data_IF_234880310767
#
_entry.id   IF_234880310767
#
_cell.length_a   1.000
_cell.length_b   1.000
_cell.length_c   1.000
_cell.angle_alpha   90.00
_cell.angle_beta   90.00
_cell.angle_gamma   90.00
#
_symmetry.space_group_name_H-M   'P 1'
#
loop_
_entity.id
_entity.type
_entity.pdbx_description
1 polymer ?
#
# COMPACT_ATOMS: atom_id res chain seq x y z
N UNK A 1 13.53 1.40 -15.60
CA UNK A 1 14.89 1.25 -14.96
C UNK A 1 15.59 0.02 -14.22
N UNK A 2 16.67 0.06 -14.47
CA UNK A 2 17.59 -1.53 -13.82
C UNK A 2 17.21 -1.83 -12.18
N UNK A 3 16.43 -2.60 -11.90
CA UNK A 3 16.39 -3.14 -10.77
C UNK A 3 17.07 -4.22 -9.66
N UNK A 4 17.30 -3.97 -8.82
CA UNK A 4 18.17 -5.10 -8.01
C UNK A 4 17.74 -6.11 -8.20
N UNK A 5 18.16 -6.94 -8.36
CA UNK A 5 18.78 -8.74 -8.66
C UNK A 5 17.97 -9.18 -7.15
N UNK A 6 18.32 -8.67 -6.26
CA UNK A 6 18.27 -9.08 -4.65
C UNK A 6 19.63 -8.11 -3.79
N UNK A 7 19.37 -7.97 -2.43
CA UNK A 7 20.55 -7.48 -1.69
C UNK A 7 21.10 -8.37 -0.73
N UNK A 8 22.44 -8.68 -0.63
CA UNK A 8 23.18 -10.12 0.08
C UNK A 8 22.59 -9.35 1.54
N UNK A 9 22.12 -8.76 2.42
CA UNK A 9 21.66 -8.74 3.63
C UNK A 9 20.38 -8.97 3.87
N UNK A 10 19.74 -8.32 2.95
CA UNK A 10 18.21 -8.48 2.25
C UNK A 10 17.54 -9.50 1.22
N UNK A 11 17.58 -10.92 1.19
CA UNK A 11 17.66 -11.51 0.36
C UNK A 11 16.27 -11.77 -0.22
N UNK A 12 15.88 -11.73 -1.71
CA UNK A 12 14.30 -11.87 -1.86
C UNK A 12 14.03 -13.43 -1.06
N UNK A 13 12.27 -13.41 -0.66
CA UNK A 13 11.90 -14.32 -0.25
C UNK A 13 10.23 -14.12 -0.73
N UNK A 14 9.44 -15.52 -0.94
CA UNK A 14 7.98 -15.15 -1.17
C UNK A 14 7.64 -14.58 0.01
N UNK A 15 6.47 -13.41 -0.11
CA UNK A 15 6.46 -12.75 1.64
C UNK A 15 5.03 -13.11 1.36
N UNK A 16 4.48 -13.97 2.37
CA UNK A 16 2.93 -13.64 2.76
C UNK A 16 2.66 -13.56 4.03
N UNK A 17 2.01 -11.99 3.96
CA UNK A 17 2.00 -10.67 4.88
C UNK A 17 0.16 -10.86 5.38
N UNK A 18 0.09 -10.29 6.60
CA UNK A 18 -0.54 -9.99 7.40
C UNK A 18 -1.04 -8.23 7.08
N UNK A 19 -2.22 -7.60 7.28
CA UNK A 19 -1.98 -6.20 7.86
C UNK A 19 -2.15 -5.63 9.12
N UNK A 20 -0.50 -4.83 9.80
CA UNK A 20 -1.18 -4.73 11.27
C UNK A 20 -1.32 -2.83 11.34
N UNK A 21 -1.90 -2.46 12.46
CA UNK A 21 -2.17 -1.58 12.50
C UNK A 21 -1.37 -0.95 13.82
N UNK A 22 -0.76 0.37 13.53
CA UNK A 22 -0.26 1.19 14.84
C UNK A 22 -0.45 0.94 16.03
N UNK A 23 -1.98 1.03 16.59
CA UNK A 23 -2.83 0.06 17.58
C UNK A 23 -2.70 -0.79 18.23
N UNK A 24 -2.78 -1.75 17.05
CA UNK A 24 -2.22 -3.31 17.42
C UNK A 24 -0.67 -3.57 17.83
N UNK A 25 -0.31 -3.23 17.22
CA UNK A 25 1.49 -3.18 17.31
C UNK A 25 1.65 -2.42 18.57
N UNK A 26 1.05 -1.63 18.82
CA UNK A 26 1.35 -1.02 20.54
C UNK A 26 0.64 -1.84 21.58
N UNK A 27 0.09 -2.46 21.44
CA UNK A 27 -1.16 -3.58 21.87
C UNK A 27 -0.99 -5.07 22.37
N UNK A 28 -1.53 -5.68 23.40
CA UNK A 28 -1.47 -6.89 23.40
C UNK A 28 -1.80 -8.21 22.45
N UNK A 29 -2.60 -7.47 21.65
CA UNK A 29 -3.27 -8.67 19.91
C UNK A 29 -1.62 -8.98 19.50
N UNK A 30 -0.77 -7.84 19.50
CA UNK A 30 0.76 -8.00 18.66
C UNK A 30 1.09 -9.42 18.48
N UNK A 31 1.41 -10.23 20.20
CA UNK A 31 1.59 -11.09 20.22
C UNK A 31 0.94 -12.48 19.72
N UNK A 32 -0.55 -12.39 19.57
CA UNK A 32 -1.63 -12.92 19.19
C UNK A 32 -1.43 -13.19 18.01
N UNK A 33 -0.98 -12.54 16.85
CA UNK A 33 -0.43 -12.15 15.91
C UNK A 33 0.94 -12.32 15.00
N UNK A 34 1.74 -12.61 15.99
CA UNK A 34 3.11 -12.66 16.33
C UNK A 34 3.51 -14.68 15.99
N UNK A 35 2.16 -15.40 17.25
CA UNK A 35 2.05 -16.57 17.47
C UNK A 35 1.24 -17.18 16.12
N UNK A 36 0.12 -16.64 15.83
CA UNK A 36 -0.23 -16.98 14.77
C UNK A 36 0.42 -17.05 13.28
N UNK A 37 1.66 -15.89 13.17
CA UNK A 37 2.75 -16.09 12.16
C UNK A 37 3.66 -17.22 12.28
N UNK A 38 3.96 -17.73 13.09
CA UNK A 38 5.01 -18.94 13.98
C UNK A 38 4.30 -19.91 13.45
N UNK A 39 3.31 -20.27 13.80
CA UNK A 39 2.12 -21.86 13.54
C UNK A 39 1.70 -21.60 12.10
N UNK A 40 1.99 -20.83 10.97
CA UNK A 40 0.93 -20.85 9.34
C UNK A 40 2.26 -20.46 8.52
N UNK A 41 1.57 -20.58 6.99
CA UNK A 41 2.59 -20.39 6.14
C UNK A 41 3.31 -18.72 6.39
N UNK A 42 2.34 -17.76 7.03
CA UNK A 42 3.10 -16.68 6.70
C UNK A 42 3.91 -16.30 7.51
N UNK A 43 4.60 -14.95 6.84
CA UNK A 43 5.67 -14.61 7.76
C UNK A 43 6.12 -13.80 7.53
N UNK A 44 5.61 -12.56 7.42
CA UNK A 44 5.76 -11.27 7.45
C UNK A 44 4.70 -10.38 7.55
N UNK A 45 4.37 -9.04 8.04
CA UNK A 45 3.46 -8.12 8.72
C UNK A 45 3.91 -6.95 7.62
N UNK A 46 2.86 -6.14 6.94
CA UNK A 46 2.64 -5.00 7.03
C UNK A 46 2.42 -4.04 7.97
N UNK A 47 2.84 -3.01 8.37
CA UNK A 47 2.60 -1.96 9.35
C UNK A 47 2.97 -0.99 8.86
N UNK A 48 1.50 0.25 9.38
CA UNK A 48 1.69 1.84 8.89
C UNK A 48 3.07 2.59 9.28
N UNK A 49 4.03 2.77 8.66
CA UNK A 49 5.26 3.63 9.81
C UNK A 49 4.66 5.54 9.53
N UNK A 50 3.07 5.44 8.44
CA UNK A 50 2.61 6.45 8.16
C UNK A 50 1.51 6.14 8.12
N UNK A 51 0.04 6.18 8.67
CA UNK A 51 -1.12 5.79 8.68
C UNK A 51 -1.76 7.07 7.62
N UNK A 52 -3.22 6.76 7.79
CA UNK A 52 -4.03 7.91 6.38
C UNK A 52 -4.51 9.07 7.34
N UNK A 53 -4.16 8.64 8.48
CA UNK A 53 -4.36 10.19 9.47
C UNK A 53 -3.04 11.01 9.33
N UNK A 54 -2.17 10.57 8.87
CA UNK A 54 -0.40 10.74 9.04
C UNK A 54 0.21 10.93 10.80
N UNK A 55 -0.48 9.96 11.41
CA UNK A 55 0.39 9.67 12.34
C UNK A 55 1.81 8.18 11.95
N UNK A 56 2.55 8.70 12.78
CA UNK A 56 3.60 7.92 12.48
C UNK A 56 4.21 6.76 13.22
N UNK A 57 4.51 5.26 13.32
CA UNK A 57 4.35 4.71 14.02
C UNK A 57 5.26 4.85 15.39
N UNK A 58 6.73 5.61 15.05
CA UNK A 58 7.56 5.83 15.66
C UNK A 58 8.26 7.24 15.75
N UNK A 59 9.27 7.74 16.41
CA UNK A 59 9.41 9.48 16.69
C UNK A 59 10.41 9.58 15.03
N UNK A 60 10.33 10.95 14.21
CA UNK A 60 11.01 10.68 13.40
C UNK A 60 11.57 12.12 13.20
N UNK A 61 13.29 11.87 12.95
CA UNK A 61 14.07 13.33 12.59
C UNK A 61 13.80 13.83 11.49
N UNK A 62 13.12 13.11 10.17
CA UNK A 62 12.25 13.86 9.20
C UNK A 62 11.26 14.60 9.45
N UNK A 63 10.38 14.27 10.33
CA UNK A 63 9.55 15.23 10.54
C UNK A 63 9.58 16.17 11.81
N UNK A 64 10.52 16.29 12.82
CA UNK A 64 10.98 17.27 12.94
C UNK A 64 11.29 18.58 12.54
N UNK A 65 11.91 18.31 11.53
CA UNK A 65 12.05 19.67 10.50
C UNK A 65 11.12 19.64 9.38
N UNK A 66 10.51 18.45 8.53
CA UNK A 66 9.18 18.88 7.38
C UNK A 66 8.08 18.50 7.83
N UNK A 67 7.71 18.05 9.53
CA UNK A 67 6.51 18.11 9.71
C UNK A 67 6.27 17.82 10.91
N UNK A 68 6.76 19.28 11.76
CA UNK A 68 7.22 18.48 13.30
C UNK A 68 5.94 18.28 14.19
N UNK A 69 4.45 18.32 14.22
CA UNK A 69 3.68 18.05 14.59
C UNK A 69 3.08 16.63 13.85
N UNK A 70 3.60 15.94 13.34
CA UNK A 70 3.69 14.41 12.78
C UNK A 70 4.13 13.79 14.15
N UNK A 71 5.34 14.63 14.66
CA UNK A 71 5.75 13.20 15.88
C UNK A 71 5.17 13.82 17.42
N UNK A 72 3.60 14.77 17.47
CA UNK A 72 3.35 14.65 19.08
C UNK A 72 2.79 13.82 19.18
N UNK A 73 2.48 12.80 18.47
CA UNK A 73 1.78 11.58 18.91
C UNK A 73 2.34 10.18 17.89
N UNK A 74 2.98 9.45 18.45
CA UNK A 74 3.64 8.03 17.83
C UNK A 74 3.10 6.73 18.37
N UNK A 75 2.28 5.79 17.67
CA UNK A 75 2.23 4.22 18.15
C UNK A 75 2.99 3.75 19.33
N UNK A 76 4.78 3.83 19.00
CA UNK A 76 5.44 3.38 19.56
C UNK A 76 6.49 4.31 20.08
N UNK A 77 6.65 4.08 21.56
CA UNK A 77 7.42 4.57 22.15
C UNK A 77 9.07 4.34 22.07
N UNK A 78 9.32 2.70 21.44
CA UNK A 78 10.86 2.19 21.64
C UNK A 78 10.09 1.29 20.39
N UNK A 79 10.22 1.88 19.09
CA UNK A 79 10.15 0.57 17.72
C UNK A 79 11.77 -0.03 17.78
N UNK A 80 12.96 0.33 18.32
CA UNK A 80 14.09 -0.96 18.39
C UNK A 80 13.61 -2.26 19.03
N UNK A 81 12.80 -1.95 20.66
CA UNK A 81 12.19 -3.19 20.67
C UNK A 81 11.41 -4.11 19.90
N UNK A 82 10.46 -3.48 19.12
CA UNK A 82 9.46 -4.19 18.08
C UNK A 82 9.88 -4.53 17.34
N UNK A 83 10.97 -3.58 16.50
CA UNK A 83 11.69 -3.95 15.39
C UNK A 83 12.89 -5.39 16.03
N UNK A 84 13.38 -5.58 16.62
CA UNK A 84 14.24 -6.68 17.42
C UNK A 84 13.08 -7.47 17.81
N UNK A 85 11.75 -7.77 18.28
CA UNK A 85 11.24 -8.63 18.81
C UNK A 85 10.58 -9.55 17.32
N UNK A 86 10.63 -8.47 15.85
CA UNK A 86 10.08 -9.06 15.16
C UNK A 86 11.18 -10.05 14.23
N UNK A 87 12.22 -9.43 14.19
CA UNK A 87 13.46 -9.68 13.91
C UNK A 87 13.55 -11.50 14.40
N UNK A 88 13.54 -11.98 16.13
CA UNK A 88 13.31 -13.00 16.53
C UNK A 88 12.81 -13.85 16.43
N UNK A 89 11.74 -13.49 15.50
CA UNK A 89 10.62 -14.56 14.96
C UNK A 89 10.88 -14.69 13.75
N UNK A 90 11.82 -14.06 12.95
CA UNK A 90 12.18 -14.02 11.24
C UNK A 90 10.70 -13.75 10.41
N UNK A 91 10.29 -12.68 11.20
CA UNK A 91 9.43 -11.86 10.89
C UNK A 91 9.60 -10.74 9.76
N UNK A 92 9.01 -10.97 7.99
CA UNK A 92 9.53 -10.04 7.64
C UNK A 92 8.88 -8.74 7.30
N UNK A 93 9.45 -7.15 7.55
CA UNK A 93 8.68 -6.04 7.84
C UNK A 93 8.83 -5.49 6.48
N UNK A 94 7.31 -4.65 6.47
CA UNK A 94 6.60 -4.05 5.58
C UNK A 94 6.78 -2.67 6.28
N UNK A 95 7.30 -1.46 6.29
CA UNK A 95 6.63 -0.42 6.33
C UNK A 95 6.00 0.22 4.84
N UNK A 96 4.81 0.03 5.50
CA UNK A 96 3.90 0.76 4.56
C UNK A 96 3.76 2.53 4.90
N UNK A 97 3.66 3.18 3.69
CA UNK A 97 3.91 4.48 3.69
C UNK A 97 2.63 5.31 2.83
N UNK A 98 1.51 5.84 3.82
CA UNK A 98 0.32 6.04 2.94
C UNK A 98 1.15 7.95 2.53
N UNK A 99 0.88 8.07 1.14
CA UNK A 99 2.09 8.99 0.69
C UNK A 99 1.22 10.16 0.43
N UNK A 100 0.22 10.19 -0.07
CA UNK A 100 -0.65 11.77 -1.12
C UNK A 100 -1.69 12.17 0.13
N UNK A 101 -2.29 11.55 0.72
CA UNK A 101 -3.44 11.05 1.58
C UNK A 101 -2.63 11.33 2.76
N UNK A 102 -2.17 12.34 3.25
CA UNK A 102 -1.04 13.16 4.16
C UNK A 102 -1.94 14.21 4.52
N UNK A 103 -2.96 13.92 5.72
CA UNK A 103 -3.89 15.30 5.94
C UNK A 103 -2.90 16.16 7.46
N UNK A 104 -2.19 15.19 8.34
CA UNK A 104 -1.15 16.10 9.25
C UNK A 104 -0.60 17.05 8.36
N UNK A 105 -0.09 16.89 7.15
CA UNK A 105 0.67 17.38 6.45
C UNK A 105 0.03 18.46 5.73
N UNK A 106 -0.90 18.44 4.95
CA UNK A 106 -1.56 19.14 4.17
C UNK A 106 -2.05 20.23 5.14
N UNK A 107 -2.51 20.05 6.45
CA UNK A 107 -3.32 21.18 7.41
C UNK A 107 -2.39 21.78 7.68
N UNK A 108 -0.96 21.62 7.84
CA UNK A 108 0.52 22.17 8.56
C UNK A 108 1.32 23.23 7.18
N UNK A 109 1.07 22.72 5.95
CA UNK A 109 1.22 23.26 4.68
C UNK A 109 0.45 23.38 3.24
N UNK A 110 -0.86 24.13 3.66
CA UNK A 110 -2.02 24.05 2.86
C UNK A 110 -1.57 24.96 1.40
N UNK A 111 -0.61 25.41 1.59
CA UNK A 111 -0.30 26.32 0.52
C UNK A 111 0.20 24.92 -0.81
N UNK A 112 0.42 23.78 -0.38
CA UNK A 112 0.70 22.22 -0.88
C UNK A 112 -0.75 20.99 -0.66
N UNK A 113 -1.04 21.72 -0.24
CA UNK A 113 -2.36 20.76 -0.23
C UNK A 113 -3.71 21.21 -1.85
N UNK A 114 -4.26 19.86 -2.07
CA UNK A 114 -5.25 20.49 -3.30
C UNK A 114 -6.44 21.06 -2.34
N UNK A 115 -6.89 22.25 -3.57
CA UNK A 115 -7.80 23.24 -2.86
C UNK A 115 -8.81 23.03 -3.99
N UNK A 116 -9.89 23.49 -3.37
CA UNK A 116 -11.18 23.53 -4.01
C UNK A 116 -11.04 25.01 -4.85
N UNK A 117 -10.61 25.58 -6.34
CA UNK A 117 -10.40 27.00 -7.50
C UNK A 117 -11.63 27.70 -6.54
N UNK A 118 -13.03 26.90 -6.68
CA UNK A 118 -14.14 28.25 -5.99
C UNK A 118 -13.93 28.70 -4.71
N UNK A 119 -13.52 28.02 -4.03
CA UNK A 119 -12.92 28.47 -2.70
C UNK A 119 -12.26 28.69 -2.03
N UNK A 120 -11.28 28.26 -2.22
CA UNK A 120 -9.97 27.88 -2.18
C UNK A 120 -9.66 27.09 -0.86
N UNK A 121 -10.79 26.40 -0.38
CA UNK A 121 -10.55 25.92 0.55
C UNK A 121 -9.70 24.54 0.53
N UNK A 122 -9.43 23.68 1.60
CA UNK A 122 -8.64 22.07 1.14
C UNK A 122 -9.63 21.22 0.66
N UNK A 123 -9.47 20.87 0.11
CA UNK A 123 -9.91 19.10 -0.58
C UNK A 123 -9.97 18.39 0.81
N UNK A 124 -11.26 17.92 0.74
CA UNK A 124 -11.33 16.78 1.56
C UNK A 124 -12.42 15.84 0.91
N UNK A 125 -11.92 14.63 0.88
CA UNK A 125 -12.54 13.10 0.90
C UNK A 125 -13.60 12.84 1.33
N UNK A 126 -14.72 11.91 0.94
CA UNK A 126 -15.52 11.75 1.46
C UNK A 126 -15.40 11.21 3.33
N UNK A 127 -14.04 10.99 3.32
CA UNK A 127 -13.64 10.18 5.13
C UNK A 127 -13.19 11.42 5.96
N UNK A 128 -13.48 12.82 5.13
CA UNK A 128 -13.17 14.36 5.71
C UNK A 128 -11.71 14.13 5.62
N UNK A 129 -10.70 13.08 5.11
CA UNK A 129 -9.35 13.78 4.83
C UNK A 129 -8.58 14.32 3.74
N UNK A 130 -7.68 15.27 4.46
CA UNK A 130 -6.98 15.98 3.00
C UNK A 130 -6.17 15.63 2.56
N UNK A 131 -6.06 15.72 1.16
CA UNK A 131 -5.39 15.41 0.46
C UNK A 131 -4.01 16.21 -0.04
N UNK A 132 -2.73 16.22 0.41
CA UNK A 132 -1.86 16.91 0.04
C UNK A 132 -1.74 16.72 -1.45
N UNK A 133 -1.08 17.64 -2.26
CA UNK A 133 -0.57 17.44 -3.57
C UNK A 133 0.23 16.64 -3.99
N UNK A 134 -0.24 15.57 -5.08
CA UNK A 134 1.12 14.45 -5.43
C UNK A 134 2.55 15.13 -6.46
N UNK A 135 2.45 16.67 -6.58
CA UNK A 135 3.50 17.24 -7.01
C UNK A 135 3.94 18.36 -6.31
N UNK A 136 3.70 17.79 -5.29
CA UNK A 136 4.81 18.82 -3.83
C UNK A 136 5.81 17.82 -3.66
N UNK A 137 7.12 18.18 -4.46
CA UNK A 137 8.49 17.94 -4.33
C UNK A 137 8.87 17.98 -2.51
N UNK A 138 8.47 18.79 -1.69
CA UNK A 138 8.91 19.00 -0.20
C UNK A 138 8.28 17.36 0.30
N UNK A 139 7.23 17.56 0.24
CA UNK A 139 5.97 15.79 0.56
C UNK A 139 6.86 14.58 -0.01
N UNK A 140 7.54 14.61 -0.95
CA UNK A 140 8.25 14.03 -1.55
C UNK A 140 8.97 13.17 -1.02
N UNK A 141 10.23 14.37 -0.27
CA UNK A 141 11.46 14.36 0.30
C UNK A 141 10.76 14.05 1.92
N UNK A 142 9.67 14.23 2.15
CA UNK A 142 9.34 13.86 3.85
C UNK A 142 8.84 12.71 3.75
N UNK A 143 8.16 12.57 2.71
CA UNK A 143 7.76 10.55 2.72
C UNK A 143 8.87 9.44 2.60
N UNK A 144 10.10 10.16 1.64
CA UNK A 144 11.15 9.66 1.63
C UNK A 144 12.27 9.20 2.46
N UNK A 145 11.97 10.68 3.58
CA UNK A 145 12.83 10.40 4.12
C UNK A 145 12.43 9.65 5.26
N UNK A 146 11.30 9.32 5.87
CA UNK A 146 10.38 8.61 6.74
C UNK A 146 11.11 7.28 6.44
N UNK A 147 10.97 6.79 4.89
CA UNK A 147 11.26 5.61 4.41
C UNK A 147 13.12 5.44 4.90
N UNK A 148 13.62 5.84 4.77
CA UNK A 148 14.60 6.43 4.64
C UNK A 148 15.47 5.69 6.41
N UNK A 149 14.29 6.08 7.26
CA UNK A 149 14.62 6.24 8.74
C UNK A 149 14.18 4.51 8.88
N UNK A 150 12.71 4.35 8.60
CA UNK A 150 12.29 3.00 8.31
C UNK A 150 13.19 1.55 7.92
N UNK A 151 14.17 1.97 6.87
CA UNK A 151 15.28 1.39 6.19
C UNK A 151 16.50 1.12 7.26
N UNK A 152 16.92 2.27 7.56
CA UNK A 152 17.77 2.48 8.98
C UNK A 152 17.36 1.28 10.00
N UNK A 153 16.39 1.02 10.02
CA UNK A 153 15.80 0.51 11.57
C UNK A 153 15.69 -1.08 11.22
N UNK A 154 15.88 -1.38 9.84
CA UNK A 154 15.94 -2.81 9.01
C UNK A 154 14.76 -3.43 8.90
N UNK A 155 13.65 -2.69 8.42
CA UNK A 155 12.61 -3.02 7.78
C UNK A 155 13.43 -3.64 6.19
N UNK A 156 12.50 -4.49 5.68
CA UNK A 156 12.97 -5.33 4.85
C UNK A 156 12.37 -4.33 3.62
N UNK A 157 11.14 -4.45 3.30
CA UNK A 157 10.59 -3.42 2.25
C UNK A 157 9.60 -1.75 2.93
N UNK A 158 9.69 -1.27 1.96
CA UNK A 158 8.97 -0.08 1.77
C UNK A 158 8.14 -0.13 0.67
N UNK A 159 6.78 0.23 1.47
CA UNK A 159 5.26 -0.28 0.56
C UNK A 159 4.84 1.30 -0.01
N UNK A 160 4.40 1.84 -0.39
CA UNK A 160 4.13 3.18 -1.30
C UNK A 160 2.22 3.12 -1.16
N UNK A 161 1.72 3.10 -0.37
CA UNK A 161 0.03 3.47 -0.37
C UNK A 161 -0.23 4.55 -0.35
N UNK A 162 -1.65 4.98 -0.79
CA UNK A 162 -2.16 5.87 -1.65
C UNK A 162 -1.12 6.96 -2.15
N UNK A 163 -0.46 5.80 -3.09
CA UNK A 163 0.28 7.01 -4.34
C UNK A 163 -0.43 7.26 -5.55
N UNK A 164 -1.38 8.14 -5.57
CA UNK A 164 -1.97 8.17 -6.35
C UNK A 164 -2.70 9.68 -5.75
N UNK A 165 -3.77 10.18 -6.91
CA UNK A 165 -4.40 11.43 -6.63
C UNK A 165 -5.77 10.92 -5.93
N UNK A 166 -6.71 11.85 -5.29
CA UNK A 166 -7.89 11.30 -4.62
C UNK A 166 -8.81 10.99 -6.15
N UNK A 167 -9.94 10.02 -5.60
CA UNK A 167 -10.42 9.92 -6.71
C UNK A 167 -11.65 10.62 -6.99
N UNK A 168 -11.55 12.15 -7.48
CA UNK A 168 -12.43 12.98 -7.46
C UNK A 168 -13.58 13.21 -8.83
N UNK A 169 -14.77 12.80 -8.41
CA UNK A 169 -16.20 12.87 -9.45
C UNK A 169 -15.82 14.06 -10.01
N UNK A 170 -15.18 15.49 -9.58
CA UNK A 170 -15.49 16.89 -10.65
C UNK A 170 -14.31 17.21 -10.46
N UNK A 171 -13.20 17.21 -11.66
CA UNK A 171 -11.86 17.14 -11.27
C UNK A 171 -11.33 18.84 -11.67
N UNK A 172 -12.52 19.37 -12.38
CA UNK A 172 -12.52 20.80 -12.95
C UNK A 172 -12.23 22.04 -11.89
N UNK A 173 -12.93 21.62 -10.87
CA UNK A 173 -13.01 22.81 -9.72
C UNK A 173 -12.03 22.57 -8.70
N UNK A 174 -10.50 21.48 -8.96
CA UNK A 174 -9.27 21.29 -8.43
C UNK A 174 -8.42 21.86 -8.81
N UNK A 175 -7.77 22.51 -8.18
CA UNK A 175 -6.20 22.83 -8.20
C UNK A 175 -5.09 22.23 -7.71
N UNK A 176 -4.59 21.06 -8.24
CA UNK A 176 -3.58 20.27 -7.62
C UNK A 176 -2.33 20.89 -7.67
N UNK A 177 -2.08 22.09 -7.13
CA UNK A 177 -0.79 23.02 -7.19
C UNK A 177 0.37 22.25 -8.45
N UNK A 178 -0.23 22.61 -9.50
CA UNK A 178 0.89 21.96 -10.43
C UNK A 178 0.85 22.56 -11.38
N UNK A 179 2.66 23.63 -10.72
CA UNK A 179 2.67 24.31 -11.56
C UNK A 179 3.77 23.69 -12.84
N UNK A 180 3.94 22.45 -12.65
CA UNK A 180 4.86 22.04 -13.87
C UNK A 180 4.33 21.60 -15.18
N UNK A 181 3.18 21.09 -15.08
CA UNK A 181 2.00 20.67 -15.88
C UNK A 181 2.07 19.87 -16.14
N UNK A 182 2.73 19.05 -15.55
CA UNK A 182 2.99 17.19 -15.17
C UNK A 182 1.80 16.48 -15.30
N UNK A 183 1.59 15.72 -15.88
CA UNK A 183 0.17 14.96 -16.16
C UNK A 183 0.24 14.21 -14.72
N UNK A 184 -0.60 13.12 -14.10
CA UNK A 184 -0.87 12.51 -12.73
C UNK A 184 0.17 11.33 -12.63
N UNK A 185 -0.55 10.91 -13.69
CA UNK A 185 0.50 9.56 -14.06
C UNK A 185 1.96 9.39 -14.38
N UNK A 186 2.59 10.86 -14.44
CA UNK A 186 4.31 11.10 -14.54
C UNK A 186 4.47 12.02 -12.85
N UNK A 187 3.33 12.51 -12.77
CA UNK A 187 3.47 12.66 -10.86
C UNK A 187 4.08 11.66 -9.93
N UNK A 188 2.64 10.61 -10.14
CA UNK A 188 3.32 8.99 -9.44
C UNK A 188 4.33 8.20 -9.96
N UNK A 189 5.43 8.38 -11.35
CA UNK A 189 5.78 7.66 -11.67
C UNK A 189 7.28 8.31 -11.17
N UNK A 190 7.08 9.66 -11.49
CA UNK A 190 8.44 10.32 -10.92
C UNK A 190 8.59 10.50 -9.51
N UNK A 191 7.67 10.73 -8.78
CA UNK A 191 7.76 9.80 -7.40
C UNK A 191 8.38 8.79 -7.05
N UNK A 192 7.86 7.58 -7.54
CA UNK A 192 8.32 6.27 -7.38
C UNK A 192 9.68 6.00 -8.44
N UNK A 193 10.17 6.52 -8.70
CA UNK A 193 11.69 6.45 -9.47
C UNK A 193 12.53 7.04 -8.46
N UNK A 194 12.22 8.62 -8.12
CA UNK A 194 12.75 9.37 -6.67
C UNK A 194 13.21 8.37 -5.61
N UNK A 195 11.81 7.76 -5.70
CA UNK A 195 12.13 6.80 -3.95
C UNK A 195 13.27 5.60 -4.37
N UNK A 196 12.87 5.05 -5.38
CA UNK A 196 13.74 3.66 -5.73
C UNK A 196 14.83 4.35 -5.78
N UNK A 197 15.45 5.31 -6.66
CA UNK A 197 16.74 6.33 -6.62
C UNK A 197 17.10 6.52 -5.32
N UNK A 198 16.50 6.68 -4.38
CA UNK A 198 16.91 7.35 -2.99
C UNK A 198 17.23 6.51 -1.80
N UNK A 199 16.13 4.86 -2.18
CA UNK A 199 16.38 4.21 -0.86
C UNK A 199 17.18 2.74 -1.59
N UNK A 200 17.79 2.58 -3.20
CA UNK A 200 18.27 1.37 -3.16
C UNK A 200 19.36 0.98 -2.64
N UNK A 201 20.06 2.03 -1.90
CA UNK A 201 21.50 2.39 -1.65
C UNK A 201 21.15 1.40 0.13
N UNK A 202 19.99 1.64 0.28
CA UNK A 202 19.84 1.04 1.96
C UNK A 202 19.19 -0.43 1.87
N UNK A 203 19.40 -0.92 0.82
CA UNK A 203 19.71 -2.40 0.45
C UNK A 203 17.82 -2.99 0.98
N UNK A 204 16.67 -1.98 0.86
CA UNK A 204 15.35 -2.41 0.78
C UNK A 204 15.12 -2.44 -0.58
N UNK A 205 13.83 -3.34 -0.21
CA UNK A 205 12.65 -3.22 -1.75
C UNK A 205 11.90 -2.51 -2.00
N UNK A 206 11.35 -1.95 -2.93
CA UNK A 206 10.15 -1.28 -2.86
C UNK A 206 9.14 -2.00 -3.47
N UNK A 207 7.48 -1.44 -2.85
CA UNK A 207 6.54 -1.54 -3.68
C UNK A 207 5.50 -0.43 -3.67
N UNK A 208 4.45 -0.70 -4.09
CA UNK A 208 3.61 0.49 -4.65
C UNK A 208 1.82 -0.19 -4.50
N UNK A 209 1.64 0.14 -3.80
CA UNK A 209 -0.12 -0.01 -3.51
C UNK A 209 -0.68 0.93 -5.01
N UNK A 210 -1.91 -0.21 -5.58
CA UNK A 210 -2.33 0.10 -6.79
C UNK A 210 -4.04 -0.39 -6.68
N UNK A 211 -4.76 0.06 -6.94
CA UNK A 211 -6.12 -0.33 -7.43
C UNK A 211 -6.24 -1.54 -7.89
N UNK A 212 -7.05 -2.29 -7.74
CA UNK A 212 -7.29 -3.92 -8.14
C UNK A 212 -7.63 -3.90 -9.40
N UNK A 213 -8.51 -2.27 -9.96
CA UNK A 213 -9.15 -2.36 -11.14
C UNK A 213 -7.76 -1.78 -12.19
N UNK A 214 -6.68 -1.66 -11.59
CA UNK A 214 -5.53 -0.69 -12.35
C UNK A 214 -4.61 -2.26 -13.70
N UNK A 215 -4.99 -3.20 -13.14
CA UNK A 215 -4.59 -4.62 -13.59
C UNK A 215 -5.07 -4.73 -15.13
N UNK A 216 -6.62 -3.83 -15.03
CA UNK A 216 -7.73 -4.33 -16.18
C UNK A 216 -8.09 -3.16 -16.75
N UNK A 217 -8.17 -1.88 -16.19
CA UNK A 217 -7.65 -0.86 -16.72
C UNK A 217 -6.59 -0.52 -18.07
N UNK A 218 -6.98 0.28 -19.00
CA UNK A 218 -6.45 0.46 -20.34
C UNK A 218 -5.62 1.90 -19.64
N UNK A 219 -6.35 2.50 -19.14
CA UNK A 219 -5.81 4.03 -18.50
C UNK A 219 -5.24 4.25 -17.15
N UNK A 220 -5.23 5.05 -16.54
CA UNK A 220 -4.18 5.38 -14.53
C UNK A 220 -5.94 5.30 -14.31
N UNK A 221 -6.30 4.80 -14.18
CA UNK A 221 -8.38 4.78 -13.34
C UNK A 221 -8.45 6.35 -12.95
N UNK A 222 -8.36 7.39 -13.53
CA UNK A 222 -8.43 8.40 -13.14
C UNK A 222 -7.86 9.19 -11.86
N UNK A 223 -6.76 8.55 -11.35
CA UNK A 223 -6.20 8.65 -10.66
C UNK A 223 -4.58 8.85 -10.34
N UNK A 224 -3.46 8.75 -11.49
CA UNK A 224 -2.77 8.52 -12.03
C UNK A 224 -1.90 7.20 -12.07
N UNK A 225 -2.72 5.87 -11.35
CA UNK A 225 -1.96 4.98 -11.22
C UNK A 225 -2.35 4.16 -12.98
N UNK A 226 -1.88 4.52 -13.92
CA UNK A 226 -1.30 3.42 -14.61
C UNK A 226 -0.41 2.21 -14.59
N UNK A 227 -0.48 1.27 -14.66
CA UNK A 227 0.26 -0.47 -14.99
C UNK A 227 1.22 -0.08 -15.29
N UNK A 228 1.59 0.31 -16.07
CA UNK A 228 3.09 -0.06 -16.88
C UNK A 228 4.40 0.83 -16.04
N UNK A 229 3.19 2.19 -16.02
CA UNK A 229 4.26 3.69 -15.15
C UNK A 229 4.94 2.94 -13.98
N UNK A 230 4.02 2.37 -13.13
CA UNK A 230 4.56 1.96 -11.51
C UNK A 230 4.55 0.60 -11.56
N UNK A 231 4.78 -0.31 -12.56
CA UNK A 231 5.34 -1.64 -12.56
C UNK A 231 6.95 -1.63 -13.03
N UNK A 232 7.14 -0.52 -13.55
CA UNK A 232 8.54 -0.28 -13.99
C UNK A 232 9.38 0.48 -12.62
N UNK A 233 8.91 1.06 -12.32
CA UNK A 233 9.36 2.00 -10.41
C UNK A 233 9.62 1.28 -9.73
N UNK A 234 8.77 0.23 -9.45
CA UNK A 234 9.29 -0.81 -8.02
C UNK A 234 9.58 -1.89 -8.32
N UNK A 235 10.02 -2.88 -7.03
CA UNK A 235 10.21 -4.43 -7.20
C UNK A 235 9.06 -4.80 -7.33
N UNK A 236 7.90 -4.54 -6.53
CA UNK A 236 6.78 -5.37 -6.34
C UNK A 236 5.73 -4.10 -6.80
N UNK A 237 4.96 -4.74 -7.64
CA UNK A 237 3.39 -3.94 -7.58
C UNK A 237 2.37 -4.52 -6.55
N UNK A 238 1.37 -3.97 -5.97
CA UNK A 238 0.44 -4.36 -4.77
C UNK A 238 -0.95 -4.23 -5.35
N UNK A 239 -1.46 -4.87 -6.12
CA UNK A 239 -2.70 -4.64 -6.48
C UNK A 239 -3.51 -4.69 -5.47
N UNK A 240 -4.66 -4.05 -5.04
CA UNK A 240 -5.90 -4.06 -4.09
C UNK A 240 -6.59 -5.32 -4.72
N UNK A 241 -6.50 -6.45 -4.82
CA UNK A 241 -7.71 -7.40 -5.48
C UNK A 241 -8.41 -7.96 -4.32
N UNK A 242 -9.25 -6.95 -3.70
CA UNK A 242 -10.63 -6.90 -2.76
C UNK A 242 -11.63 -7.97 -3.93
N UNK A 243 -12.26 -8.61 -3.57
CA UNK A 243 -13.45 -8.69 -4.68
C UNK A 243 -14.65 -8.28 -4.28
N UNK A 244 -14.64 -7.60 -3.06
CA UNK A 244 -15.71 -6.67 -2.84
C UNK A 244 -15.84 -5.43 -3.36
N UNK A 245 -14.34 -5.12 -3.88
CA UNK A 245 -14.37 -3.45 -4.61
C UNK A 245 -13.92 -3.94 -6.16
N UNK A 246 -14.32 -4.92 -6.37
CA UNK A 246 -14.60 -4.99 -8.14
C UNK A 246 -16.33 -4.62 -8.10
N UNK A 247 -16.66 -3.91 -8.93
CA UNK A 247 -18.66 -3.79 -9.75
C UNK A 247 -18.98 -4.75 -9.60
N UNK A 248 -20.25 -4.98 -9.72
CA UNK A 248 -21.04 -6.19 -10.54
C UNK A 248 -20.95 -6.16 -12.24
N UNK A 249 -21.07 -7.21 -12.38
CA UNK A 249 -20.19 -7.68 -14.12
C UNK A 249 -18.95 -7.59 -13.99
N UNK A 250 -18.12 -7.11 -13.51
CA UNK A 250 -16.59 -7.24 -13.94
C UNK A 250 -16.43 -8.36 -13.87
N UNK A 251 -15.40 -8.62 -15.04
CA UNK A 251 -14.86 -10.12 -15.65
C UNK A 251 -15.94 -10.85 -15.83
N UNK A 252 -17.26 -10.61 -15.92
CA UNK A 252 -18.51 -11.20 -16.09
C UNK A 252 -19.14 -11.73 -15.18
N UNK A 253 -18.75 -11.64 -13.66
CA UNK A 253 -19.53 -12.12 -12.21
C UNK A 253 -20.27 -11.13 -11.83
N UNK A 254 -21.78 -11.60 -11.50
CA UNK A 254 -22.53 -11.41 -11.49
C UNK A 254 -22.36 -9.88 -9.90
N UNK A 255 -21.56 -11.40 -8.72
CA UNK A 255 -20.89 -9.96 -7.53
C UNK A 255 -20.08 -10.83 -7.50
N UNK A 256 -18.54 -9.85 -7.94
CA UNK A 256 -17.25 -10.19 -7.69
C UNK A 256 -16.81 -10.69 -6.34
N UNK A 257 -17.76 -10.40 -5.22
CA UNK A 257 -17.45 -10.47 -3.70
C UNK A 257 -18.07 -11.93 -3.52
N UNK A 258 -18.86 -12.67 -4.34
CA UNK A 258 -19.68 -14.05 -4.29
C UNK A 258 -18.91 -15.03 -4.76
N UNK A 259 -17.55 -14.37 -5.50
CA UNK A 259 -16.44 -15.53 -6.47
C UNK A 259 -15.49 -15.18 -6.84
N UNK A 260 -14.89 -15.29 -4.81
CA UNK A 260 -13.31 -14.61 -4.63
C UNK A 260 -12.56 -15.82 -5.62
N UNK A 261 -12.56 -16.63 -5.78
CA UNK A 261 -11.44 -17.48 -6.69
C UNK A 261 -11.36 -17.01 -8.29
N UNK A 262 -12.88 -16.80 -8.54
CA UNK A 262 -12.65 -16.20 -10.61
C UNK A 262 -12.53 -14.90 -10.08
N UNK A 263 -12.66 -13.62 -9.42
CA UNK A 263 -12.37 -12.81 -9.45
C UNK A 263 -10.72 -12.28 -8.98
N UNK A 264 -9.79 -13.23 -8.24
CA UNK A 264 -8.46 -13.23 -8.42
C UNK A 264 -7.89 -13.77 -9.69
N UNK A 265 -7.85 -14.85 -9.74
CA UNK A 265 -8.00 -15.69 -11.21
C UNK A 265 -7.91 -14.96 -12.34
N UNK A 266 -8.80 -14.26 -12.64
CA UNK A 266 -8.95 -13.31 -13.74
C UNK A 266 -7.98 -11.96 -13.56
N UNK A 267 -8.23 -11.23 -12.43
CA UNK A 267 -7.37 -9.57 -12.33
C UNK A 267 -6.10 -10.72 -12.38
N UNK A 268 -5.88 -11.44 -12.04
CA UNK A 268 -4.43 -11.83 -11.89
C UNK A 268 -3.75 -12.17 -13.60
N UNK A 269 -4.75 -12.83 -14.09
CA UNK A 269 -4.31 -13.22 -15.57
C UNK A 269 -4.42 -11.69 -16.58
N UNK A 270 -4.73 -10.41 -16.07
CA UNK A 270 -4.85 -9.56 -16.67
C UNK A 270 -3.84 -8.51 -16.38
N UNK A 271 -3.10 -8.69 -14.99
CA UNK A 271 -1.93 -8.31 -14.41
C UNK A 271 -0.86 -8.91 -15.06
N UNK A 272 -0.96 -10.23 -15.10
CA UNK A 272 0.29 -11.16 -15.99
C UNK A 272 0.49 -11.14 -16.87
N UNK A 273 -0.47 -10.73 -18.09
CA UNK A 273 -0.66 -10.09 -19.45
C UNK A 273 -0.24 -8.72 -19.57
N UNK A 274 -0.45 -7.77 -19.04
CA UNK A 274 0.14 -6.62 -18.76
C UNK A 274 1.93 -6.84 -18.60
N UNK A 275 2.25 -7.13 -17.39
CA UNK A 275 4.12 -7.23 -17.01
C UNK A 275 4.47 -8.20 -18.06
N UNK A 276 3.73 -9.34 -18.94
CA UNK A 276 4.30 -9.83 -20.27
C UNK A 276 5.20 -9.01 -20.80
N UNK A 277 4.25 -7.82 -21.03
CA UNK A 277 5.00 -6.90 -22.26
C UNK A 277 5.58 -6.04 -22.01
N UNK A 278 6.54 -5.91 -20.12
CA UNK A 278 7.36 -5.12 -19.79
C UNK A 278 8.61 -5.68 -19.47
N UNK A 279 9.84 -4.99 -20.20
CA UNK A 279 11.45 -5.17 -19.84
C UNK A 279 11.80 -5.69 -18.44
N UNK A 280 11.21 -4.65 -17.50
CA UNK A 280 11.57 -4.59 -16.18
C UNK A 280 10.36 -4.71 -15.55
N UNK A 281 9.58 -5.53 -15.27
CA UNK A 281 8.29 -5.95 -14.94
C UNK A 281 8.74 -5.75 -13.24
N UNK A 282 7.73 -5.46 -12.50
CA UNK A 282 7.57 -5.46 -11.23
C UNK A 282 7.03 -7.42 -10.90
N UNK A 283 7.29 -7.66 -9.70
CA UNK A 283 7.02 -8.83 -9.45
C UNK A 283 5.26 -8.57 -8.78
N UNK A 284 4.46 -9.48 -9.34
CA UNK A 284 3.08 -8.99 -8.46
C UNK A 284 2.79 -9.86 -7.19
N UNK A 285 2.54 -9.29 -6.34
CA UNK A 285 2.18 -8.93 -4.51
C UNK A 285 0.73 -8.79 -4.52
N UNK A 286 -0.39 -9.22 -5.02
CA UNK A 286 -1.70 -8.73 -4.57
C UNK A 286 -2.03 -8.59 -2.69
N UNK A 287 -2.88 -7.71 -2.87
CA UNK A 287 -3.93 -7.84 -1.58
C UNK A 287 -4.98 -9.05 -1.76
N UNK A 288 -5.47 -9.65 -0.65
CA UNK A 288 -6.30 -10.42 -0.60
C UNK A 288 -7.24 -9.67 0.83
N UNK A 289 -8.81 -10.66 0.68
CA UNK A 289 -9.19 -10.13 1.48
C UNK A 289 -9.85 -11.10 2.51
N UNK A 290 -9.51 -10.30 3.60
CA UNK A 290 -10.44 -11.17 4.59
C UNK A 290 -11.24 -10.94 5.95
N UNK A 291 -12.35 -10.26 5.08
CA UNK A 291 -13.12 -9.22 6.08
C UNK A 291 -14.44 -9.32 5.04
N UNK A 292 -15.92 -9.68 5.92
CA UNK A 292 -17.02 -9.35 4.77
C UNK A 292 -17.11 -8.01 4.64
N UNK A 293 -17.48 -7.68 3.45
CA UNK A 293 -18.35 -6.66 2.83
C UNK A 293 -19.66 -6.53 2.87
N UNK A 294 -20.32 -6.02 3.66
CA UNK A 294 -21.57 -5.89 4.01
C UNK A 294 -22.25 -5.33 3.95
N UNK A 295 -21.62 -3.96 3.26
CA UNK A 295 -22.08 -3.18 2.25
C UNK A 295 -22.43 -3.06 0.41
N UNK A 296 -22.22 -4.19 0.36
CA UNK A 296 -21.72 -4.63 -1.18
C UNK A 296 -23.51 -5.35 -1.44
N UNK A 297 -24.00 -5.57 -2.41
CA UNK A 297 -25.19 -6.19 -2.61
C UNK A 297 -24.94 -7.25 -3.01
N UNK A 298 -25.46 -8.53 -2.52
CA UNK A 298 -25.14 -9.83 -3.02
C UNK A 298 -24.07 -10.45 -2.20
N UNK A 299 -23.22 -9.72 -1.22
CA UNK A 299 -22.19 -10.21 -0.02
C UNK A 299 -22.24 -11.33 0.26
N UNK A 300 -20.84 -12.68 0.28
CA UNK A 300 -20.95 -13.72 1.19
C UNK A 300 -20.40 -13.33 2.64
N UNK A 301 -20.76 -13.97 3.45
CA UNK A 301 -20.30 -13.98 4.61
C UNK A 301 -18.29 -14.63 4.12
N UNK A 302 -17.22 -13.99 4.40
CA UNK A 302 -16.04 -14.40 4.47
C UNK A 302 -15.24 -14.70 5.83
N UNK A 303 -15.12 -16.13 5.19
CA UNK A 303 -14.33 -17.08 6.64
C UNK A 303 -12.86 -18.17 5.30
N UNK A 304 -12.80 -18.76 6.74
CA UNK A 304 -11.87 -19.68 6.38
C UNK A 304 -11.96 -19.83 4.43
N UNK A 305 -12.75 -20.52 4.45
CA UNK A 305 -13.30 -20.94 2.77
C UNK A 305 -12.54 -19.76 1.45
N UNK A 306 -13.42 -19.14 2.26
CA UNK A 306 -13.32 -17.61 1.21
C UNK A 306 -11.88 -17.11 1.15
N UNK A 307 -11.26 -17.04 2.11
CA UNK A 307 -9.77 -17.15 1.96
C UNK A 307 -8.56 -17.57 1.32
N UNK A 308 -9.08 -19.22 1.49
CA UNK A 308 -8.33 -20.03 0.67
C UNK A 308 -8.62 -20.03 -0.42
N UNK A 309 -9.86 -19.92 -0.58
CA UNK A 309 -10.51 -19.55 -2.40
C UNK A 309 -9.42 -18.64 -3.26
N UNK A 310 -9.09 -17.48 -2.35
CA UNK A 310 -8.19 -16.54 -3.17
C UNK A 310 -6.83 -17.13 -3.42
N UNK A 311 -5.98 -17.51 -2.19
CA UNK A 311 -4.63 -17.92 -1.90
C UNK A 311 -4.35 -19.05 -3.17
N UNK A 312 -5.05 -20.17 -3.51
CA UNK A 312 -5.49 -21.08 -3.80
C UNK A 312 -5.39 -20.33 -5.04
N UNK A 313 -6.77 -19.73 -5.60
CA UNK A 313 -6.27 -18.54 -7.41
C UNK A 313 -5.01 -18.06 -7.49
N UNK A 314 -4.41 -17.45 -6.57
CA UNK A 314 -2.76 -17.18 -6.69
C UNK A 314 -2.00 -18.37 -6.81
N UNK A 315 -1.62 -19.30 -6.44
CA UNK A 315 -0.75 -20.84 -6.06
C UNK A 315 -1.28 -21.27 -7.80
N UNK A 316 -2.90 -21.44 -8.43
CA UNK A 316 -2.87 -21.92 -9.32
C UNK A 316 -2.10 -20.93 -10.84
N UNK A 317 -2.20 -19.67 -10.37
CA UNK A 317 -1.45 -18.79 -11.52
C UNK A 317 0.44 -18.86 -11.20
N UNK A 318 0.67 -18.95 -10.38
CA UNK A 318 2.35 -19.89 -10.01
C UNK A 318 2.84 -17.96 -9.27
N UNK A 319 1.93 -17.82 -8.65
CA UNK A 319 2.10 -16.53 -7.40
C UNK A 319 1.93 -17.11 -5.89
N UNK A 320 2.99 -17.35 -5.30
CA UNK A 320 3.16 -17.64 -3.70
C UNK A 320 3.36 -16.50 -3.19
N UNK A 321 3.23 -15.18 -2.93
CA UNK A 321 3.16 -14.28 -2.15
C UNK A 321 2.20 -13.40 -2.17
N UNK A 322 1.82 -12.59 -1.05
CA UNK A 322 0.17 -12.20 -1.40
C UNK A 322 0.13 -11.10 0.28
N UNK A 323 -0.96 -10.20 0.29
CA UNK A 323 -0.51 -9.68 1.44
C UNK A 323 -2.35 -9.61 1.38
N UNK A 324 -2.26 -9.44 3.08
CA UNK A 324 -4.04 -10.01 3.91
C UNK A 324 -4.12 -8.61 4.46
N UNK A 325 -5.43 -8.25 3.60
CA UNK A 325 -6.65 -7.18 4.26
C UNK A 325 -7.69 -7.31 5.75
N UNK A 326 -7.16 -7.02 6.60
CA UNK A 326 -8.33 -6.64 6.90
C UNK A 326 -8.03 -5.69 8.38
N UNK A 327 -8.69 -4.53 8.31
CA UNK A 327 -9.00 -3.34 8.78
C UNK A 327 -8.81 -3.12 10.02
N UNK A 328 -9.77 -4.10 10.92
CA UNK A 328 -9.89 -4.57 12.00
C UNK A 328 -9.08 -6.10 12.67
N UNK A 329 -7.92 -5.75 11.80
CA UNK A 329 -7.04 -6.46 12.11
C UNK A 329 -7.00 -8.45 12.80
N UNK A 330 -8.39 -9.09 12.37
CA UNK A 330 -8.53 -10.38 12.52
C UNK A 330 -8.57 -10.93 11.42
N UNK A 331 -8.01 -12.03 11.36
CA UNK A 331 -7.97 -13.10 10.71
C UNK A 331 -8.30 -14.65 10.45
N UNK A 332 -8.55 -14.81 9.65
CA UNK A 332 -9.52 -16.34 10.02
C UNK A 332 -7.69 -17.77 9.62
N UNK A 333 -7.26 -17.41 10.28
CA UNK A 333 -5.69 -18.48 11.01
C UNK A 333 -5.79 -19.81 9.92
N UNK A 334 -6.85 -20.56 10.09
CA UNK A 334 -7.33 -22.12 9.72
C UNK A 334 -7.18 -21.49 7.92
N UNK A 335 -7.06 -20.27 7.25
CA UNK A 335 -6.82 -20.33 5.98
C UNK A 335 -5.36 -20.66 5.61
N UNK A 336 -4.31 -20.07 6.41
CA UNK A 336 -3.12 -20.16 6.29
C UNK A 336 -2.38 -21.46 6.58
N UNK A 337 -2.79 -22.34 6.96
CA UNK A 337 -2.46 -23.70 7.82
C UNK A 337 -2.02 -24.91 6.60
#
# INVERSE_FOLDING_TARGET
MEKTKGFENNPKIPVKAIYVTGKTASGDRLDEMIKMIDETELNAIVIDVKDDEGYLLFHSATAETLNPEANNKVYLSDIDAFVKKMKEHNIYLIARIVTFKSPIYAKNHPERAIVYKSTGELYSDSDKLIWASAHDRTLWQYNVGIAKEAAALGFNEIQFDYVRFPAIARQDDMDYRNDTGESQTAAIQNFLKFAYENLSEDEVYISADVFGWAASALDDVGIGQHWESVANAVDYICPMMYPSHYGPGNFGLTVPDAFPYETIDRSLKAAMARNANLQSAAGIRPWIQDFTATWVEGYIPYRTKEVHAQIQALKDNGIDEYLVWNAGNYYHENAFK
#
